data_IF_168436980409
#
_entry.id   IF_168436980409
#
_cell.length_a   1.000
_cell.length_b   1.000
_cell.length_c   1.000
_cell.angle_alpha   90.00
_cell.angle_beta   90.00
_cell.angle_gamma   90.00
#
_symmetry.space_group_name_H-M   'P 1'
#
loop_
_entity.id
_entity.type
_entity.pdbx_description
1 polymer ?
#
# COMPACT_ATOMS: atom_id res chain seq x y z
N UNK A 1 -2.71 12.39 0.89
CA UNK A 1 -1.46 12.94 1.49
C UNK A 1 -0.53 12.71 0.34
N UNK A 2 -0.24 11.74 0.37
CA UNK A 2 0.81 11.57 -1.10
C UNK A 2 0.60 11.23 -2.03
N UNK A 3 -0.76 10.81 -2.64
CA UNK A 3 -1.85 11.55 -4.01
C UNK A 3 -1.92 12.91 -3.99
N UNK A 4 -1.73 13.44 -3.41
CA UNK A 4 -2.01 15.27 -3.58
C UNK A 4 -0.48 15.81 -3.72
N UNK A 5 0.06 15.18 -3.40
CA UNK A 5 2.05 15.44 -3.31
C UNK A 5 2.05 14.94 -4.47
N UNK A 6 1.65 14.45 -5.74
CA UNK A 6 1.71 13.70 -6.59
C UNK A 6 3.08 12.43 -5.94
N UNK A 7 3.41 11.94 -5.13
CA UNK A 7 4.20 11.39 -4.56
C UNK A 7 4.30 9.41 -4.44
N UNK A 8 2.83 9.45 -5.47
CA UNK A 8 3.08 8.14 -5.54
C UNK A 8 3.69 7.52 -6.62
N UNK A 9 4.49 5.89 -6.28
CA UNK A 9 5.36 5.73 -7.88
C UNK A 9 4.01 5.38 -8.77
N UNK A 10 3.08 4.63 -8.43
CA UNK A 10 1.79 4.01 -8.63
C UNK A 10 0.18 4.28 -8.17
N UNK A 11 -0.47 3.94 -8.89
CA UNK A 11 -1.87 4.07 -8.06
C UNK A 11 -2.32 2.80 -6.91
N UNK A 12 -0.96 1.91 -6.85
CA UNK A 12 -0.87 0.81 -5.91
C UNK A 12 -1.24 0.96 -4.65
N UNK A 13 -1.67 0.75 -3.65
CA UNK A 13 -1.28 0.64 -2.30
C UNK A 13 -0.99 -0.52 -1.75
N UNK A 14 -0.31 -1.23 -0.83
CA UNK A 14 0.02 -2.29 -1.18
C UNK A 14 -0.52 -2.56 0.80
N UNK A 15 -1.33 -3.45 1.26
CA UNK A 15 -1.78 -3.91 2.63
C UNK A 15 -1.74 -5.45 2.54
N UNK A 16 -1.81 -5.89 4.17
CA UNK A 16 -2.01 -6.77 4.55
C UNK A 16 -3.45 -7.59 4.00
N UNK A 17 -3.77 -9.26 4.22
CA UNK A 17 -5.08 -9.46 4.30
C UNK A 17 -6.18 -9.05 5.24
N UNK A 18 -5.14 -8.53 6.38
CA UNK A 18 -5.87 -7.87 7.84
C UNK A 18 -6.36 -6.42 7.16
N UNK A 19 -6.59 -6.02 6.64
CA UNK A 19 -6.71 -4.62 5.89
C UNK A 19 -8.36 -4.86 6.03
N UNK A 20 -9.44 -3.55 6.49
CA UNK A 20 -10.92 -3.67 6.62
C UNK A 20 -11.20 -3.61 4.81
N UNK A 21 -12.23 -3.59 4.89
CA UNK A 21 -13.11 -3.36 3.16
C UNK A 21 -12.96 -1.75 3.44
N UNK A 22 -13.82 -1.07 4.18
CA UNK A 22 -13.66 0.17 4.20
C UNK A 22 -12.41 1.46 3.79
N UNK A 23 -11.10 0.56 4.14
CA UNK A 23 -9.76 1.05 3.44
C UNK A 23 -10.13 0.92 1.94
N UNK A 24 -10.59 -0.51 1.28
CA UNK A 24 -10.56 -0.60 0.01
C UNK A 24 -11.42 0.25 -0.77
N UNK A 25 -12.61 0.63 -0.09
CA UNK A 25 -13.40 1.45 -0.89
C UNK A 25 -12.55 2.73 -0.86
N UNK A 26 -12.28 3.16 -0.02
CA UNK A 26 -11.56 5.04 0.66
C UNK A 26 -10.53 4.73 -0.66
N UNK A 27 -9.55 4.07 -0.74
CA UNK A 27 -8.88 4.00 -1.96
C UNK A 27 -9.54 3.65 -3.49
N UNK A 28 -10.09 3.12 -3.60
CA UNK A 28 -10.89 2.52 -5.33
C UNK A 28 -11.79 4.42 -5.77
N UNK A 29 -12.27 4.87 -4.20
CA UNK A 29 -12.99 6.50 -4.51
C UNK A 29 -12.10 7.48 -4.70
N UNK A 30 -10.54 7.48 -4.31
CA UNK A 30 -9.65 7.94 -5.13
C UNK A 30 -8.82 7.79 -6.51
N UNK A 31 -9.41 6.30 -7.32
CA UNK A 31 -8.16 5.81 -8.14
C UNK A 31 -7.11 5.14 -7.90
N UNK A 32 -6.95 5.02 -6.48
CA UNK A 32 -6.10 3.73 -6.15
C UNK A 32 -6.81 2.75 -5.98
N UNK A 33 -5.94 1.45 -6.31
CA UNK A 33 -6.09 0.41 -6.13
C UNK A 33 -5.26 -0.36 -4.59
N UNK A 34 -5.95 -1.17 -4.19
CA UNK A 34 -5.46 -1.75 -2.82
C UNK A 34 -5.01 -2.87 -2.92
N UNK A 35 -3.39 -3.31 -3.51
CA UNK A 35 -3.21 -4.52 -3.19
C UNK A 35 -2.93 -5.73 -2.22
N UNK A 36 -3.58 -6.65 -1.93
CA UNK A 36 -3.67 -7.65 -0.43
C UNK A 36 -2.12 -8.69 -0.62
N UNK A 37 -1.65 -8.81 0.13
CA UNK A 37 -0.44 -9.88 0.30
C UNK A 37 -0.91 -10.41 1.26
N UNK A 38 0.05 -11.80 2.14
CA UNK A 38 0.33 -12.20 3.10
C UNK A 38 0.70 -11.10 4.43
N UNK A 39 0.50 -11.95 5.19
CA UNK A 39 1.01 -10.56 7.13
C UNK A 39 1.96 -11.22 7.03
N UNK A 40 2.94 -9.94 7.44
CA UNK A 40 4.34 -9.54 7.54
C UNK A 40 5.00 -8.86 6.55
N UNK A 41 6.20 -8.33 7.04
CA UNK A 41 7.08 -6.74 6.50
C UNK A 41 7.37 -7.34 5.36
N UNK A 42 7.90 -8.69 5.33
CA UNK A 42 8.71 -9.36 4.19
C UNK A 42 7.65 -9.77 2.54
N UNK A 43 6.38 -9.59 2.93
CA UNK A 43 4.85 -9.84 1.93
C UNK A 43 5.09 -8.78 1.48
N UNK A 44 5.23 -7.87 2.11
CA UNK A 44 4.24 -6.35 2.08
C UNK A 44 5.18 -5.94 0.52
N UNK A 45 6.85 -5.90 1.32
CA UNK A 45 7.71 -5.55 0.79
C UNK A 45 7.76 -5.72 -0.81
N UNK A 46 7.87 -7.48 -0.85
CA UNK A 46 7.55 -8.36 -1.95
C UNK A 46 6.38 -7.81 -2.94
N UNK A 47 5.26 -7.54 -2.62
CA UNK A 47 3.85 -7.27 -2.91
C UNK A 47 4.22 -5.46 -3.46
N UNK A 48 4.60 -4.94 -3.07
CA UNK A 48 5.40 -3.29 -3.22
C UNK A 48 6.21 -3.70 -4.62
N UNK A 49 7.42 -4.33 -4.73
CA UNK A 49 8.28 -4.05 -5.91
C UNK A 49 7.22 -4.96 -7.17
N UNK A 50 6.49 -5.97 -6.71
CA UNK A 50 5.94 -6.80 -7.76
C UNK A 50 4.79 -5.72 -8.77
N UNK A 51 4.10 -4.63 -7.84
CA UNK A 51 3.04 -4.05 -7.72
C UNK A 51 3.88 -2.50 -8.82
N UNK A 52 5.02 -2.49 -8.23
CA UNK A 52 6.12 -0.89 -8.66
C UNK A 52 5.27 0.30 -7.65
N UNK A 53 4.76 -0.04 -6.45
CA UNK A 53 4.33 0.54 -5.87
C UNK A 53 5.44 1.23 -4.41
N UNK A 54 5.45 2.51 -3.81
CA UNK A 54 6.11 2.98 -3.22
C UNK A 54 5.77 3.24 -1.57
N UNK A 55 4.18 2.54 -1.70
CA UNK A 55 3.67 3.02 -0.44
C UNK A 55 3.20 1.47 0.13
N UNK A 56 2.88 1.39 1.23
CA UNK A 56 2.47 -0.10 2.01
C UNK A 56 2.58 -0.38 3.53
N UNK A 57 2.26 -0.77 3.96
CA UNK A 57 1.97 -1.48 5.42
C UNK A 57 1.27 -1.96 6.20
N UNK A 58 1.27 -2.37 7.08
CA UNK A 58 -0.07 -3.26 8.03
C UNK A 58 -0.39 -2.41 9.04
N UNK A 59 -1.85 -3.49 9.33
CA UNK A 59 -2.85 -2.88 10.60
C UNK A 59 -1.55 -2.61 11.89
N UNK A 60 -0.84 -3.23 12.31
CA UNK A 60 -0.08 -3.02 13.54
C UNK A 60 0.31 -1.55 14.04
N UNK A 61 0.84 -0.97 12.27
CA UNK A 61 1.22 0.29 12.43
C UNK A 61 2.53 0.61 11.68
N UNK A 62 3.06 -0.87 11.01
CA UNK A 62 3.99 -0.94 10.40
C UNK A 62 3.75 -0.21 9.46
N UNK A 63 4.91 0.74 8.44
CA UNK A 63 4.15 1.29 7.21
C UNK A 63 5.85 1.46 6.84
N UNK A 64 5.87 1.42 5.12
CA UNK A 64 6.73 1.59 4.41
C UNK A 64 6.95 2.04 3.19
N UNK A 65 7.82 3.39 3.50
CA UNK A 65 8.00 4.02 2.24
C UNK A 65 9.74 3.58 1.48
N UNK A 66 8.85 3.21 0.32
CA UNK A 66 10.36 2.26 -0.08
C UNK A 66 11.24 3.34 -0.91
N UNK A 67 10.71 4.93 -0.98
CA UNK A 67 11.52 5.80 -1.79
C UNK A 67 12.40 6.67 -1.15
N UNK A 68 12.82 6.23 0.65
CA UNK A 68 13.36 6.44 1.42
C UNK A 68 14.10 5.38 2.19
N UNK A 69 14.56 4.12 1.62
CA UNK A 69 14.73 2.86 2.73
C UNK A 69 16.06 2.30 1.48
#
# INVERSE_FOLDING_TARGET
YQKSKNALSSQAIVATNMSNLALKEYLKSQDLELKHCAIGDKFVSECMRLNKANFGGEQSGHIIFSDYA
#
